data_IF_774271861101
#
_entry.id   IF_774271861101
#
_cell.length_a   1.000
_cell.length_b   1.000
_cell.length_c   1.000
_cell.angle_alpha   90.00
_cell.angle_beta   90.00
_cell.angle_gamma   90.00
#
_symmetry.space_group_name_H-M   'P 1'
#
loop_
_entity.id
_entity.type
_entity.pdbx_description
1 polymer ?
#
# COMPACT_ATOMS: atom_id res chain seq x y z
N UNK A 1 19.03 25.11 -7.02
CA UNK A 1 19.39 26.32 -8.03
C UNK A 1 19.07 27.89 -6.92
N UNK A 2 19.53 28.72 -7.75
CA UNK A 2 19.94 30.04 -6.76
C UNK A 2 18.32 30.51 -7.08
N UNK A 3 17.82 31.46 -5.98
CA UNK A 3 16.46 32.00 -5.51
C UNK A 3 16.82 33.06 -6.22
N UNK A 4 15.92 33.38 -7.43
CA UNK A 4 16.02 35.10 -7.97
C UNK A 4 15.64 36.05 -7.56
N UNK A 5 17.02 37.21 -8.19
CA UNK A 5 16.59 38.27 -7.21
C UNK A 5 15.21 39.35 -7.34
N UNK A 6 14.65 40.10 -6.54
CA UNK A 6 13.78 40.95 -7.11
C UNK A 6 13.86 41.76 -7.74
N UNK A 7 12.74 41.41 -9.02
CA UNK A 7 12.66 41.89 -9.93
C UNK A 7 12.79 41.32 -11.51
N UNK A 8 13.66 40.25 -11.37
CA UNK A 8 13.52 39.73 -12.62
C UNK A 8 12.42 38.35 -12.48
N UNK A 9 12.01 38.55 -13.75
CA UNK A 9 10.93 37.43 -14.51
C UNK A 9 11.61 36.55 -15.03
N UNK A 10 11.59 35.24 -14.56
CA UNK A 10 12.06 33.87 -15.08
C UNK A 10 10.85 33.14 -15.55
N UNK A 11 10.96 32.33 -16.09
CA UNK A 11 10.15 30.65 -16.60
C UNK A 11 10.90 29.44 -15.77
N UNK A 12 9.96 28.90 -15.48
CA UNK A 12 10.28 27.75 -14.54
C UNK A 12 9.14 26.39 -15.44
N UNK A 13 10.10 25.62 -15.38
CA UNK A 13 9.88 24.01 -16.28
C UNK A 13 9.91 22.84 -15.62
N UNK A 14 9.27 22.29 -14.80
CA UNK A 14 8.97 20.97 -13.90
C UNK A 14 8.73 19.56 -14.81
N UNK A 15 9.22 18.81 -14.75
CA UNK A 15 9.18 17.03 -15.46
C UNK A 15 9.09 16.32 -14.29
N UNK A 16 8.02 15.17 -14.26
CA UNK A 16 7.89 14.20 -13.35
C UNK A 16 8.02 13.07 -13.87
N UNK A 17 9.17 12.17 -13.32
CA UNK A 17 9.33 10.69 -14.20
C UNK A 17 8.67 10.05 -12.96
N UNK A 18 7.80 9.02 -13.45
CA UNK A 18 7.48 8.10 -12.57
C UNK A 18 7.77 6.81 -12.58
N UNK A 19 8.41 6.02 -12.22
CA UNK A 19 9.15 4.98 -12.16
C UNK A 19 9.01 3.60 -10.80
N UNK A 20 9.23 2.39 -11.79
CA UNK A 20 8.90 1.10 -10.63
C UNK A 20 9.45 1.30 -9.19
N UNK A 21 9.08 0.80 -8.17
CA UNK A 21 9.81 0.73 -6.49
C UNK A 21 11.17 -0.35 -7.06
N UNK A 22 11.16 -1.20 -7.96
CA UNK A 22 12.10 -1.87 -8.14
C UNK A 22 13.48 -1.21 -8.58
N UNK A 23 13.23 -0.23 -9.84
CA UNK A 23 14.03 0.36 -10.51
C UNK A 23 14.93 1.15 -10.21
N UNK A 24 13.51 2.11 -8.87
CA UNK A 24 14.09 3.10 -8.22
C UNK A 24 15.01 3.05 -6.83
N UNK A 25 14.95 1.87 -6.35
CA UNK A 25 15.63 1.20 -4.98
C UNK A 25 16.94 0.28 -5.90
N UNK A 26 17.13 0.50 -7.45
CA UNK A 26 18.07 -0.33 -7.55
C UNK A 26 19.31 0.45 -7.88
N UNK A 27 20.35 -0.27 -7.03
CA UNK A 27 21.75 0.70 -6.40
C UNK A 27 22.46 0.71 -8.31
N UNK A 28 23.01 1.90 -8.70
CA UNK A 28 23.86 2.07 -10.28
C UNK A 28 22.94 2.72 -10.82
N UNK A 29 20.87 2.44 -10.77
CA UNK A 29 20.29 2.77 -11.94
C UNK A 29 20.37 4.30 -12.25
N UNK A 30 20.41 5.21 -13.06
CA UNK A 30 20.45 6.60 -13.41
C UNK A 30 19.38 7.07 -13.94
N UNK A 31 18.88 8.07 -13.04
CA UNK A 31 17.86 8.79 -14.05
C UNK A 31 18.32 10.24 -14.19
N UNK A 32 18.49 10.39 -15.01
CA UNK A 32 18.98 11.68 -15.72
C UNK A 32 17.76 12.88 -16.27
N UNK A 33 17.95 14.13 -15.82
CA UNK A 33 17.10 15.16 -16.55
C UNK A 33 18.13 15.86 -17.77
N UNK A 34 17.25 15.99 -18.74
CA UNK A 34 18.15 16.44 -19.99
C UNK A 34 17.46 17.72 -20.35
N UNK A 35 17.74 18.85 -20.27
CA UNK A 35 16.79 20.33 -20.98
C UNK A 35 17.96 20.99 -21.70
N UNK A 36 17.55 20.67 -22.67
CA UNK A 36 17.64 21.65 -24.11
C UNK A 36 17.51 22.87 -24.56
N UNK A 37 18.16 24.29 -24.23
CA UNK A 37 17.61 25.33 -23.97
C UNK A 37 18.08 26.09 -25.10
N UNK A 38 17.61 26.84 -26.14
CA UNK A 38 17.57 27.61 -27.63
C UNK A 38 18.01 28.79 -26.67
N UNK A 39 18.87 29.75 -26.67
CA UNK A 39 19.21 30.98 -26.57
C UNK A 39 18.49 31.93 -27.64
N UNK A 40 17.75 31.39 -28.82
CA UNK A 40 18.21 32.69 -30.10
C UNK A 40 19.07 32.25 -31.33
N UNK A 41 20.00 31.56 -30.60
CA UNK A 41 21.72 31.54 -31.46
C UNK A 41 22.12 30.26 -31.58
N UNK A 42 22.10 29.63 -30.55
CA UNK A 42 22.93 28.37 -29.92
C UNK A 42 21.89 27.40 -29.63
N UNK A 43 21.67 25.87 -29.44
CA UNK A 43 21.31 25.09 -28.34
C UNK A 43 22.16 24.60 -27.44
N UNK A 44 21.99 25.34 -25.74
CA UNK A 44 22.57 24.30 -24.78
C UNK A 44 21.84 23.15 -24.17
N UNK A 45 22.62 22.25 -23.72
CA UNK A 45 22.36 20.90 -22.78
C UNK A 45 22.77 21.39 -21.83
N UNK A 46 21.48 21.08 -20.62
CA UNK A 46 21.72 21.34 -19.12
C UNK A 46 21.20 20.04 -18.89
N UNK A 47 22.17 19.05 -17.68
CA UNK A 47 21.65 17.78 -17.71
C UNK A 47 21.78 17.99 -15.96
N UNK A 48 20.90 16.94 -15.13
CA UNK A 48 21.06 16.24 -13.93
C UNK A 48 21.21 14.82 -13.93
N UNK A 49 21.69 14.63 -12.85
CA UNK A 49 21.14 13.29 -12.53
C UNK A 49 21.60 12.15 -11.39
N UNK A 50 20.19 11.74 -10.34
CA UNK A 50 19.90 11.25 -9.57
C UNK A 50 20.24 9.68 -9.48
N UNK A 51 20.46 9.30 -8.77
CA UNK A 51 21.23 7.55 -8.54
C UNK A 51 19.86 7.11 -7.59
N UNK A 52 19.15 5.82 -8.07
CA UNK A 52 18.76 4.98 -7.20
C UNK A 52 19.38 4.74 -5.91
N UNK A 53 18.51 5.24 -4.98
CA UNK A 53 18.68 4.95 -3.73
C UNK A 53 18.82 3.09 -3.07
N UNK A 54 19.80 2.63 -2.01
CA UNK A 54 19.40 1.36 -2.27
C UNK A 54 18.96 1.48 -0.86
N UNK A 55 17.53 0.91 -1.15
CA UNK A 55 16.78 0.70 0.06
C UNK A 55 15.60 -0.27 -0.01
N UNK A 56 15.49 -1.10 1.09
CA UNK A 56 14.46 -2.05 1.17
C UNK A 56 13.38 -1.13 1.05
N UNK A 57 12.24 -1.09 -0.19
CA UNK A 57 10.79 -0.73 -0.22
C UNK A 57 10.67 -0.31 0.70
N UNK A 58 10.42 0.36 2.01
CA UNK A 58 9.78 0.42 3.28
C UNK A 58 8.29 0.73 2.96
N UNK A 59 7.72 0.30 1.84
CA UNK A 59 6.43 0.68 1.43
C UNK A 59 6.04 -0.48 0.31
N UNK A 60 6.49 -1.24 -0.07
CA UNK A 60 6.38 -2.24 -0.91
C UNK A 60 5.89 -3.74 0.03
N UNK A 61 4.74 -3.91 -0.34
CA UNK A 61 4.28 -5.14 0.39
C UNK A 61 4.50 -6.36 -0.53
N UNK A 62 5.99 -6.48 0.50
CA UNK A 62 6.79 -7.77 0.55
C UNK A 62 5.52 -9.21 0.45
N UNK A 63 6.10 -9.88 -0.67
CA UNK A 63 4.95 -10.87 -0.54
C UNK A 63 5.19 -12.02 0.62
N UNK A 64 6.35 -11.62 1.37
CA UNK A 64 6.60 -12.37 2.87
C UNK A 64 5.59 -11.23 3.85
N UNK A 65 5.39 -10.37 3.15
CA UNK A 65 4.28 -9.53 4.54
C UNK A 65 3.05 -10.02 4.02
N UNK A 66 2.35 -10.29 2.93
CA UNK A 66 1.31 -10.45 2.57
C UNK A 66 1.32 -11.48 2.60
N UNK A 67 1.96 -12.89 2.97
CA UNK A 67 1.81 -14.19 3.65
C UNK A 67 1.55 -14.27 4.94
N UNK A 68 2.53 -13.79 5.71
CA UNK A 68 2.14 -13.57 7.52
C UNK A 68 0.48 -13.03 7.38
N UNK A 69 0.05 -11.63 7.14
CA UNK A 69 -1.24 -10.83 7.14
C UNK A 69 -1.99 -11.97 7.11
N UNK A 70 -2.17 -13.04 5.84
CA UNK A 70 -3.19 -13.58 5.45
C UNK A 70 -2.93 -15.08 6.28
N UNK A 71 -2.00 -15.48 6.62
CA UNK A 71 -1.67 -16.46 7.51
C UNK A 71 -2.28 -15.87 8.60
N UNK A 72 -2.22 -15.07 9.65
CA UNK A 72 -3.23 -14.69 10.98
C UNK A 72 -4.70 -14.51 10.37
N UNK A 73 -4.41 -13.77 9.57
CA UNK A 73 -6.20 -13.76 9.31
C UNK A 73 -7.03 -14.94 9.26
N UNK A 74 -6.48 -15.77 8.41
CA UNK A 74 -6.80 -17.62 8.65
C UNK A 74 -7.26 -18.12 10.27
N UNK A 75 -6.29 -17.81 10.90
CA UNK A 75 -6.66 -17.97 12.20
C UNK A 75 -7.41 -17.53 13.17
N UNK A 76 -7.42 -16.06 13.09
CA UNK A 76 -8.61 -15.01 13.82
C UNK A 76 -10.17 -16.02 12.93
N UNK A 77 -10.39 -15.96 11.68
CA UNK A 77 -11.42 -16.37 11.48
C UNK A 77 -11.52 -17.94 11.69
N UNK A 78 -10.97 -18.39 11.83
CA UNK A 78 -10.77 -19.98 12.12
C UNK A 78 -11.56 -20.11 13.78
N UNK A 79 -10.94 -19.20 14.73
CA UNK A 79 -11.66 -19.17 15.97
C UNK A 79 -12.37 -18.56 16.22
N UNK A 80 -13.55 -17.15 15.58
CA UNK A 80 -14.45 -17.11 15.17
C UNK A 80 -15.54 -18.15 14.83
N UNK A 81 -15.18 -18.76 13.73
CA UNK A 81 -15.75 -19.43 13.61
C UNK A 81 -16.65 -21.26 15.11
N UNK A 82 -15.23 -21.38 15.14
CA UNK A 82 -15.28 -22.26 16.13
C UNK A 82 -16.23 -21.53 17.59
N UNK A 83 -16.13 -20.65 18.19
CA UNK A 83 -16.53 -19.64 18.92
C UNK A 83 -17.97 -19.90 18.58
N UNK A 84 -18.19 -19.15 17.46
CA UNK A 84 -19.73 -18.85 16.97
C UNK A 84 -20.40 -20.21 16.94
N UNK A 85 -19.99 -20.97 16.29
CA UNK A 85 -20.39 -22.40 16.34
C UNK A 85 -20.91 -23.40 17.50
N UNK A 86 -19.63 -23.04 18.50
CA UNK A 86 -20.36 -24.02 19.89
C UNK A 86 -21.11 -22.50 20.90
N UNK A 87 -21.34 -21.73 20.36
CA UNK A 87 -22.45 -20.68 20.92
C UNK A 87 -23.79 -20.90 20.25
N UNK A 88 -23.57 -20.68 19.18
CA UNK A 88 -25.29 -21.77 18.59
C UNK A 88 -25.71 -23.18 18.68
N UNK A 89 -24.51 -23.93 18.72
CA UNK A 89 -24.94 -25.54 19.06
C UNK A 89 -25.55 -25.47 21.04
N UNK A 90 -25.03 -24.18 21.49
CA UNK A 90 -25.47 -24.41 23.19
C UNK A 90 -27.09 -23.39 23.06
N UNK A 91 -27.43 -22.53 22.48
CA UNK A 91 -28.33 -21.84 22.07
C UNK A 91 -29.20 -22.98 21.83
N UNK A 92 -28.87 -23.74 20.79
CA UNK A 92 -29.96 -24.34 20.10
C UNK A 92 -30.34 -25.58 21.36
N UNK A 93 -29.73 -26.43 22.17
CA UNK A 93 -29.48 -26.99 23.20
C UNK A 93 -30.64 -26.34 24.39
N UNK A 94 -29.99 -25.25 24.70
CA UNK A 94 -31.03 -24.43 25.70
C UNK A 94 -32.54 -24.53 25.66
N UNK A 95 -33.01 -23.85 23.89
CA UNK A 95 -34.34 -24.12 23.23
C UNK A 95 -34.81 -25.09 23.44
N UNK A 96 -34.61 -26.54 22.87
CA UNK A 96 -34.87 -27.48 22.79
C UNK A 96 -35.14 -27.88 24.23
N UNK A 97 -34.38 -27.66 25.21
CA UNK A 97 -34.80 -28.22 26.81
C UNK A 97 -36.10 -27.41 26.90
N UNK A 98 -36.17 -26.14 26.97
CA UNK A 98 -36.95 -25.13 27.49
C UNK A 98 -38.48 -25.32 26.89
N UNK A 99 -38.25 -25.84 25.78
CA UNK A 99 -39.50 -26.34 24.95
C UNK A 99 -40.28 -27.60 24.99
N UNK A 100 -39.61 -28.18 26.09
CA UNK A 100 -39.90 -29.79 26.10
C UNK A 100 -40.64 -30.10 27.57
N UNK A 101 -41.19 -28.74 28.08
CA UNK A 101 -42.35 -28.78 28.96
C UNK A 101 -43.52 -28.14 29.16
N UNK A 102 -44.38 -28.00 27.28
CA UNK A 102 -45.33 -27.06 27.37
C UNK A 102 -46.13 -27.76 26.53
N UNK A 103 -45.85 -29.05 26.33
CA UNK A 103 -46.96 -30.13 25.53
C UNK A 103 -47.84 -31.17 26.39
N UNK A 104 -48.59 -30.53 27.41
CA UNK A 104 -49.87 -31.73 28.10
C UNK A 104 -51.14 -30.64 28.63
N UNK A 105 -52.04 -30.24 27.57
CA UNK A 105 -53.12 -30.28 28.21
C UNK A 105 -53.87 -31.77 27.23
N UNK A 106 -54.42 -32.33 27.53
CA UNK A 106 -55.10 -33.52 27.18
C UNK A 106 -56.21 -33.05 27.94
N UNK A 107 -57.54 -33.14 27.56
CA UNK A 107 -59.01 -32.96 27.67
C UNK A 107 -59.53 -31.11 27.96
#
# INVERSE_FOLDING_TARGET
MRRPAEGDKFYRITSRLSVSVEDWFTPGKSFTCIVKFFDGTATTSHEDTVVGVQGKGEGAMTREYYLKISQTAKLSYALLIVKSSLYGAFVAFLVWKLQRPTGKRSN
#
